data_IF_527171922392
#
_entry.id   IF_527171922392
#
_cell.length_a   1.000
_cell.length_b   1.000
_cell.length_c   1.000
_cell.angle_alpha   90.00
_cell.angle_beta   90.00
_cell.angle_gamma   90.00
#
_symmetry.space_group_name_H-M   'P 1'
#
loop_
_entity.id
_entity.type
_entity.pdbx_description
1 polymer ?
#
# COMPACT_ATOMS: atom_id res chain seq x y z
N UNK A 1 6.64 -6.64 -1.04
CA UNK A 1 6.66 -5.99 -1.38
C UNK A 1 8.01 -6.58 -3.08
N UNK A 2 8.50 -7.21 -2.73
CA UNK A 2 8.99 -7.85 -3.92
C UNK A 2 8.31 -8.50 -5.10
N UNK A 3 7.17 -8.75 -4.87
CA UNK A 3 6.28 -9.97 -5.41
C UNK A 3 5.33 -8.74 -6.28
N UNK A 4 5.54 -7.26 -6.10
CA UNK A 4 4.65 -6.31 -7.26
C UNK A 4 3.40 -6.49 -6.09
N UNK A 5 1.87 -5.65 -7.15
CA UNK A 5 0.59 -6.03 -6.67
C UNK A 5 0.25 -6.92 -6.51
N UNK A 6 -0.93 -7.17 -6.09
CA UNK A 6 -2.28 -8.35 -5.99
C UNK A 6 -2.54 -8.42 -7.36
N UNK A 7 -2.58 -7.25 -8.08
CA UNK A 7 -3.25 -6.98 -9.49
C UNK A 7 -2.17 -8.00 -10.38
N UNK A 8 -0.85 -8.10 -10.03
CA UNK A 8 0.15 -8.74 -10.77
C UNK A 8 0.31 -10.47 -10.75
N UNK A 9 -0.23 -10.94 -9.72
CA UNK A 9 -0.48 -11.93 -9.56
C UNK A 9 -2.30 -12.51 -10.07
N UNK A 10 -2.93 -11.99 -10.30
CA UNK A 10 -4.75 -12.36 -10.57
C UNK A 10 -3.86 -13.13 -11.86
N UNK A 11 -4.46 -14.33 -12.16
CA UNK A 11 -4.40 -14.55 -14.17
C UNK A 11 -5.60 -14.66 -14.58
N UNK A 12 -6.52 -14.48 -13.25
CA UNK A 12 -8.34 -14.58 -14.15
C UNK A 12 -9.04 -14.43 -12.58
N UNK A 13 -10.85 -13.84 -13.04
CA UNK A 13 -11.46 -13.45 -12.02
C UNK A 13 -13.02 -14.41 -12.74
N UNK A 14 -13.51 -14.84 -11.80
CA UNK A 14 -15.10 -14.67 -11.66
C UNK A 14 -15.37 -13.69 -11.00
N UNK A 15 -16.56 -13.15 -11.87
CA UNK A 15 -16.94 -12.01 -11.52
C UNK A 15 -18.93 -12.15 -11.88
N UNK A 16 -19.58 -10.91 -10.98
CA UNK A 16 -21.31 -11.18 -11.19
C UNK A 16 -21.14 -9.75 -11.51
N UNK A 17 -21.74 -9.08 -12.64
CA UNK A 17 -21.76 -7.80 -12.67
C UNK A 17 -23.14 -7.24 -11.98
N UNK A 18 -23.55 -6.43 -12.35
CA UNK A 18 -24.37 -4.97 -11.91
C UNK A 18 -26.19 -6.06 -12.33
N UNK A 19 -26.28 -6.46 -13.63
CA UNK A 19 -26.99 -7.09 -14.31
C UNK A 19 -27.61 -8.86 -13.71
N UNK A 20 -26.57 -8.74 -12.73
CA UNK A 20 -26.80 -10.26 -12.00
C UNK A 20 -25.75 -11.68 -12.95
N UNK A 21 -25.22 -11.22 -14.00
CA UNK A 21 -24.89 -11.80 -14.70
C UNK A 21 -23.08 -12.31 -14.36
N UNK A 22 -22.80 -13.59 -14.09
CA UNK A 22 -21.51 -14.08 -14.01
C UNK A 22 -20.99 -14.37 -15.46
N UNK A 23 -19.96 -13.53 -15.18
CA UNK A 23 -18.02 -13.63 -16.60
C UNK A 23 -17.33 -13.66 -16.05
N UNK A 24 -16.55 -14.61 -16.42
CA UNK A 24 -15.24 -15.12 -16.42
C UNK A 24 -14.25 -14.16 -16.96
N UNK A 25 -13.34 -13.42 -16.82
CA UNK A 25 -11.98 -12.70 -17.19
C UNK A 25 -10.32 -13.34 -17.07
N UNK A 26 -9.76 -13.16 -18.09
CA UNK A 26 -8.24 -14.15 -17.99
C UNK A 26 -8.70 -15.69 -17.97
N UNK A 27 -7.72 -16.28 -17.00
CA UNK A 27 -7.70 -17.60 -17.20
C UNK A 27 -6.58 -18.30 -16.58
N UNK A 28 -6.31 -19.29 -16.50
CA UNK A 28 -5.55 -20.48 -15.56
C UNK A 28 -3.94 -20.51 -15.91
N UNK A 29 -4.14 -19.28 -17.79
CA UNK A 29 -2.41 -19.68 -18.00
C UNK A 29 -1.70 -18.64 -17.41
N UNK A 30 -0.14 -18.05 -17.62
CA UNK A 30 0.30 -16.93 -17.24
C UNK A 30 0.61 -15.75 -18.44
N UNK A 31 0.13 -16.71 -19.90
CA UNK A 31 0.10 -15.64 -20.86
C UNK A 31 -1.61 -16.03 -21.60
N UNK A 32 -2.37 -14.57 -21.37
CA UNK A 32 -3.57 -14.81 -22.11
C UNK A 32 -3.77 -13.27 -22.96
N UNK A 33 -3.74 -13.43 -24.12
CA UNK A 33 -3.63 -12.41 -25.41
C UNK A 33 -4.94 -11.68 -25.61
N UNK A 34 -5.63 -12.54 -25.05
CA UNK A 34 -7.36 -12.55 -26.03
C UNK A 34 -7.88 -11.88 -25.29
N UNK A 35 -8.20 -10.46 -25.76
CA UNK A 35 -9.21 -9.40 -25.20
C UNK A 35 -8.28 -8.63 -24.42
N UNK A 36 -9.28 -7.62 -23.32
CA UNK A 36 -8.68 -6.68 -22.69
C UNK A 36 -8.85 -7.53 -21.36
N UNK A 37 -7.59 -7.27 -20.62
CA UNK A 37 -7.47 -7.25 -19.40
C UNK A 37 -8.25 -6.78 -18.13
N UNK A 38 -9.40 -7.33 -18.21
CA UNK A 38 -10.05 -6.88 -17.26
C UNK A 38 -9.77 -7.41 -15.77
N UNK A 39 -9.40 -8.20 -15.60
CA UNK A 39 -9.08 -8.61 -14.18
C UNK A 39 -8.37 -8.02 -13.60
N UNK A 40 -7.33 -7.14 -14.36
CA UNK A 40 -6.67 -5.85 -13.34
C UNK A 40 -7.82 -4.35 -13.21
N UNK A 41 -8.80 -4.22 -13.78
CA UNK A 41 -9.67 -3.28 -13.54
C UNK A 41 -10.47 -3.57 -12.74
N UNK A 42 -11.07 -4.76 -12.11
CA UNK A 42 -11.50 -5.33 -10.99
C UNK A 42 -10.44 -5.41 -9.41
N UNK A 43 -9.20 -5.53 -9.79
CA UNK A 43 -8.59 -5.24 -9.10
C UNK A 43 -8.55 -4.00 -8.24
N UNK A 44 -8.83 -3.55 -6.96
CA UNK A 44 -8.82 -2.05 -6.12
C UNK A 44 -9.96 -1.49 -6.86
N UNK A 45 -11.23 -2.18 -7.59
CA UNK A 45 -12.44 -1.53 -7.49
C UNK A 45 -13.15 -1.13 -6.34
N UNK A 46 -12.90 -1.79 -5.05
CA UNK A 46 -13.56 -2.09 -4.02
C UNK A 46 -15.13 -2.32 -3.78
N UNK A 47 -15.29 -3.13 -5.16
CA UNK A 47 -16.43 -3.89 -5.25
C UNK A 47 -17.65 -2.65 -6.18
N UNK A 48 -17.04 -2.01 -6.21
CA UNK A 48 -18.21 -0.95 -7.07
C UNK A 48 -18.00 -1.28 -8.59
N UNK A 49 -17.08 -2.41 -9.27
CA UNK A 49 -17.20 -2.35 -10.48
C UNK A 49 -18.56 -4.35 -10.96
N UNK A 50 -18.41 -4.72 -9.32
CA UNK A 50 -18.49 -6.22 -9.52
C UNK A 50 -18.77 -7.10 -8.45
N UNK A 51 -19.05 -8.12 -8.35
CA UNK A 51 -19.04 -9.28 -7.16
C UNK A 51 -17.85 -9.85 -7.56
N UNK A 52 -16.81 -10.37 -7.10
CA UNK A 52 -15.54 -11.07 -7.28
C UNK A 52 -16.59 -12.90 -6.22
N UNK A 53 -16.57 -13.18 -7.60
CA UNK A 53 -16.74 -14.88 -6.39
C UNK A 53 -15.79 -15.89 -6.41
N UNK A 54 -14.51 -15.76 -7.89
CA UNK A 54 -13.37 -16.51 -7.77
C UNK A 54 -12.74 -15.85 -8.25
N UNK A 55 -10.94 -16.19 -8.18
CA UNK A 55 -9.83 -15.69 -8.79
C UNK A 55 -8.65 -17.06 -8.85
N UNK A 56 -8.08 -16.92 -9.94
CA UNK A 56 -7.50 -17.78 -9.88
C UNK A 56 -5.93 -16.83 -9.96
N UNK A 57 -5.18 -17.13 -8.81
CA UNK A 57 -3.64 -16.53 -8.56
C UNK A 57 -2.42 -17.41 -8.91
N UNK A 58 -1.54 -16.82 -9.19
CA UNK A 58 -0.38 -17.38 -9.83
C UNK A 58 0.57 -17.37 -8.10
N UNK A 59 1.10 -18.72 -7.60
CA UNK A 59 1.38 -18.99 -6.69
C UNK A 59 2.94 -18.88 -7.08
N UNK A 60 3.94 -18.80 -6.30
CA UNK A 60 5.29 -18.72 -6.10
C UNK A 60 5.81 -19.66 -4.71
N UNK A 61 6.71 -20.29 -5.51
CA UNK A 61 7.53 -21.47 -4.44
C UNK A 61 8.09 -20.66 -3.04
N UNK A 62 7.68 -21.40 -2.12
CA UNK A 62 7.79 -20.72 -0.48
C UNK A 62 9.64 -20.95 -0.76
N UNK A 63 10.45 -19.81 -0.69
CA UNK A 63 11.32 -19.93 -0.24
C UNK A 63 12.34 -20.61 0.84
N UNK A 64 13.93 -21.41 0.63
CA UNK A 64 14.29 -22.38 1.39
C UNK A 64 14.54 -21.57 2.62
N UNK A 65 14.65 -20.31 2.90
CA UNK A 65 15.63 -19.49 4.27
C UNK A 65 14.60 -18.42 3.86
N UNK A 66 13.62 -18.28 5.22
CA UNK A 66 13.01 -17.07 5.54
C UNK A 66 13.09 -16.62 6.68
N UNK A 67 13.37 -15.29 7.03
CA UNK A 67 13.98 -14.69 8.66
C UNK A 67 13.51 -12.81 8.61
N UNK A 68 13.07 -12.51 9.53
CA UNK A 68 13.00 -10.82 9.87
C UNK A 68 13.92 -10.22 10.44
N UNK A 69 14.29 -8.85 10.14
CA UNK A 69 15.25 -8.55 10.99
C UNK A 69 15.05 -6.70 11.07
N UNK A 70 15.00 -6.23 12.04
CA UNK A 70 14.82 -5.16 12.72
C UNK A 70 16.51 -4.48 13.12
N UNK A 71 16.42 -3.16 12.71
CA UNK A 71 17.16 -2.16 13.03
C UNK A 71 16.74 -0.90 13.33
N UNK A 72 17.59 0.10 14.50
CA UNK A 72 17.24 1.13 14.92
C UNK A 72 16.98 2.41 13.56
N UNK A 73 16.01 3.09 13.87
CA UNK A 73 16.41 4.10 12.84
C UNK A 73 17.35 4.65 12.91
N UNK A 74 18.42 5.31 12.05
CA UNK A 74 19.65 5.68 11.67
C UNK A 74 18.96 7.51 11.20
N UNK A 75 18.30 7.64 12.62
CA UNK A 75 18.04 9.26 12.30
C UNK A 75 18.80 10.35 12.60
N UNK A 76 20.07 9.87 13.33
CA UNK A 76 21.53 10.78 13.21
C UNK A 76 22.10 11.00 12.46
N UNK A 77 22.38 10.28 11.24
CA UNK A 77 22.64 10.23 9.86
C UNK A 77 22.08 11.04 9.25
N UNK A 78 23.20 11.91 7.97
CA UNK A 78 22.51 12.44 6.99
C UNK A 78 22.36 11.33 6.07
N UNK A 79 21.25 11.45 5.58
CA UNK A 79 20.55 10.33 4.03
C UNK A 79 20.56 8.79 4.40
N UNK A 80 20.46 8.74 5.78
CA UNK A 80 19.86 7.18 6.87
C UNK A 80 19.10 6.73 6.09
N UNK A 81 17.60 7.22 5.79
CA UNK A 81 16.57 6.73 4.98
C UNK A 81 16.71 6.51 3.80
N UNK A 82 17.58 7.09 2.84
CA UNK A 82 18.24 6.75 1.40
C UNK A 82 18.79 5.34 1.67
N UNK A 83 19.81 5.19 2.59
CA UNK A 83 20.39 4.24 2.88
C UNK A 83 20.00 3.22 3.20
N UNK A 84 18.84 2.74 4.14
CA UNK A 84 17.74 1.79 4.17
C UNK A 84 16.88 1.68 2.93
N UNK A 85 16.53 2.69 2.41
CA UNK A 85 15.86 2.58 0.51
C UNK A 85 16.99 1.86 -0.21
N UNK A 86 18.13 2.32 -0.15
CA UNK A 86 19.07 1.48 -1.04
C UNK A 86 19.00 0.14 -0.80
N UNK A 87 19.23 -0.31 0.35
CA UNK A 87 19.25 -1.96 0.89
C UNK A 87 18.00 -2.68 0.46
N UNK A 88 16.77 -1.82 -0.05
CA UNK A 88 15.41 -2.88 -0.45
C UNK A 88 15.75 -3.44 -2.06
N UNK A 89 17.24 -3.15 -2.64
CA UNK A 89 17.23 -3.53 -3.98
C UNK A 89 18.50 -5.19 -3.80
N UNK A 90 18.39 -5.21 -2.41
CA UNK A 90 19.26 -6.97 -2.69
C UNK A 90 18.20 -7.82 -2.67
N UNK A 91 18.92 -8.90 -2.65
CA UNK A 91 17.88 -10.23 -3.95
C UNK A 91 17.15 -10.65 -2.86
N UNK A 92 17.77 -10.70 -2.04
CA UNK A 92 16.81 -11.64 -0.89
C UNK A 92 15.66 -11.28 0.14
N UNK A 93 15.54 -9.80 -0.03
CA UNK A 93 14.95 -8.90 0.55
C UNK A 93 13.47 -9.15 -0.20
N UNK A 94 12.39 -9.17 0.63
CA UNK A 94 11.34 -9.19 -0.04
C UNK A 94 10.30 -7.92 0.62
N UNK A 95 10.70 -7.41 1.84
CA UNK A 95 9.65 -6.76 2.08
C UNK A 95 11.16 -5.74 3.03
N UNK A 96 10.50 -4.57 3.13
CA UNK A 96 11.32 -3.12 3.97
C UNK A 96 10.24 -2.32 4.95
N UNK A 97 10.27 -2.09 5.55
CA UNK A 97 9.31 -1.18 6.05
C UNK A 97 10.22 -0.05 7.52
N UNK A 98 9.93 0.91 7.14
CA UNK A 98 10.59 1.81 8.10
C UNK A 98 9.44 2.16 8.84
N UNK A 99 9.30 2.43 10.43
CA UNK A 99 8.20 2.63 11.19
C UNK A 99 8.68 4.13 12.10
N UNK A 100 8.17 4.85 12.50
CA UNK A 100 8.22 5.95 13.21
C UNK A 100 7.41 6.21 14.05
N UNK A 101 6.98 5.11 14.90
CA UNK A 101 6.44 5.35 16.13
C UNK A 101 4.63 5.13 15.32
N UNK A 102 4.13 4.00 15.57
CA UNK A 102 2.73 3.18 15.63
C UNK A 102 2.07 3.78 16.50
N UNK A 103 2.21 4.05 17.71
CA UNK A 103 1.12 4.44 18.63
C UNK A 103 1.04 3.71 19.45
N UNK A 104 2.20 2.64 19.83
CA UNK A 104 2.09 1.57 20.61
C UNK A 104 3.42 1.58 21.77
N UNK A 105 4.24 0.58 22.21
CA UNK A 105 5.49 0.13 22.65
C UNK A 105 6.39 -0.03 21.93
N UNK A 106 6.35 -0.08 20.59
CA UNK A 106 7.32 -0.37 19.50
C UNK A 106 8.23 1.40 19.33
N UNK A 107 9.44 0.98 19.74
CA UNK A 107 10.60 1.67 19.24
C UNK A 107 10.38 2.29 17.40
N UNK A 108 10.96 3.17 17.35
CA UNK A 108 10.96 3.60 16.01
C UNK A 108 12.69 3.05 15.27
N UNK A 109 11.78 1.97 14.17
CA UNK A 109 12.91 1.03 13.86
C UNK A 109 12.36 0.82 11.84
N UNK A 110 13.35 -0.07 11.31
CA UNK A 110 13.79 -0.14 9.89
C UNK A 110 13.23 -1.82 10.46
N UNK A 111 12.38 -2.15 9.26
CA UNK A 111 12.29 -3.67 9.69
C UNK A 111 12.63 -4.52 7.90
N UNK A 112 12.95 -5.69 7.84
CA UNK A 112 13.41 -6.27 6.60
C UNK A 112 12.89 -7.64 6.69
N UNK A 113 12.00 -8.23 5.73
CA UNK A 113 11.89 -9.46 5.53
C UNK A 113 12.64 -10.25 4.78
N UNK A 114 13.82 -11.04 4.54
CA UNK A 114 14.73 -11.92 3.68
C UNK A 114 14.13 -12.79 3.40
N UNK A 115 14.27 -13.45 2.04
CA UNK A 115 13.73 -15.16 1.65
C UNK A 115 14.31 -15.11 0.19
N UNK A 116 14.98 -16.41 0.54
CA UNK A 116 16.02 -16.51 -0.64
C UNK A 116 16.29 -18.11 -0.58
N UNK A 117 17.85 -18.47 -0.87
CA UNK A 117 18.26 -19.72 -0.76
C UNK A 117 19.17 -18.75 0.19
N UNK A 118 20.23 -20.19 1.41
CA UNK A 118 20.74 -19.56 2.44
C UNK A 118 22.02 -19.01 1.86
N UNK A 119 22.46 -18.81 0.70
CA UNK A 119 23.71 -18.06 0.30
C UNK A 119 23.54 -16.56 -0.43
N UNK A 120 22.17 -16.47 -0.76
CA UNK A 120 21.48 -15.20 -0.77
C UNK A 120 21.28 -14.43 0.42
N UNK A 121 20.32 -15.16 1.24
CA UNK A 121 20.73 -14.74 2.86
C UNK A 121 21.68 -14.32 3.24
N UNK A 122 22.94 -15.05 3.54
CA UNK A 122 23.80 -14.63 4.02
C UNK A 122 24.86 -13.68 3.83
N UNK A 123 24.64 -13.73 2.35
CA UNK A 123 25.30 -12.23 1.31
C UNK A 123 24.46 -11.47 1.72
N UNK A 124 23.20 -11.05 1.96
CA UNK A 124 22.28 -9.80 2.04
C UNK A 124 22.29 -9.52 3.46
N UNK A 125 22.44 -10.52 4.59
CA UNK A 125 22.37 -10.19 5.94
C UNK A 125 23.33 -9.35 6.04
N UNK A 126 24.41 -10.13 6.10
CA UNK A 126 26.16 -9.40 5.73
C UNK A 126 25.82 -7.78 5.35
N UNK A 127 25.26 -7.69 3.64
CA UNK A 127 25.17 -6.51 3.41
C UNK A 127 24.36 -5.68 4.89
N UNK A 128 23.12 -6.10 5.34
CA UNK A 128 22.39 -5.30 6.56
C UNK A 128 23.48 -5.23 7.49
N UNK A 129 24.12 -6.28 7.91
CA UNK A 129 25.22 -5.85 9.22
C UNK A 129 25.98 -4.89 9.06
N UNK A 130 26.60 -4.52 7.77
CA UNK A 130 27.52 -3.48 7.57
C UNK A 130 27.07 -2.33 7.74
N UNK A 131 26.17 -2.19 7.84
CA UNK A 131 25.18 -0.75 7.46
C UNK A 131 24.56 -0.17 8.48
N UNK A 132 24.28 -1.19 9.14
CA UNK A 132 22.14 -1.04 10.32
C UNK A 132 23.35 -2.13 11.62
N UNK A 133 22.63 -1.86 13.06
CA UNK A 133 22.90 -2.91 14.13
C UNK A 133 21.68 -3.65 13.59
N UNK A 134 21.46 -4.59 13.12
CA UNK A 134 20.67 -5.62 12.71
C UNK A 134 20.04 -6.45 13.91
N UNK A 135 19.12 -7.14 14.57
CA UNK A 135 18.68 -7.95 15.50
C UNK A 135 17.56 -9.24 14.28
N UNK A 136 17.94 -10.55 14.48
CA UNK A 136 16.99 -11.06 14.32
C UNK A 136 15.29 -11.18 15.10
N UNK A 137 14.34 -11.13 14.46
CA UNK A 137 13.07 -10.86 15.29
C UNK A 137 11.69 -12.46 14.30
N UNK A 138 10.97 -12.60 15.05
CA UNK A 138 10.13 -13.25 14.98
C UNK A 138 9.61 -12.73 13.75
N UNK A 139 9.13 -13.55 12.65
CA UNK A 139 8.73 -13.01 11.43
C UNK A 139 7.18 -12.92 11.53
N UNK A 140 6.52 -13.35 12.36
CA UNK A 140 5.10 -12.53 13.29
C UNK A 140 5.05 -11.42 13.53
N UNK A 141 5.85 -10.63 13.73
CA UNK A 141 6.16 -9.39 14.00
C UNK A 141 5.62 -8.53 12.38
N UNK A 142 6.61 -8.71 11.49
CA UNK A 142 6.45 -8.21 10.20
C UNK A 142 5.04 -8.34 9.73
N UNK A 143 4.34 -10.01 10.57
CA UNK A 143 2.67 -9.76 9.82
C UNK A 143 1.80 -9.20 10.56
N UNK A 144 2.45 -8.50 12.43
CA UNK A 144 1.27 -7.67 12.70
C UNK A 144 2.00 -6.21 12.43
N UNK A 145 2.79 -5.73 11.69
CA UNK A 145 3.19 -4.50 11.46
C UNK A 145 2.08 -4.20 10.20
N UNK A 146 1.99 -5.16 9.64
CA UNK A 146 1.05 -5.34 8.40
C UNK A 146 -0.60 -5.33 8.83
N UNK A 147 -0.97 -5.56 9.66
CA UNK A 147 -2.38 -6.26 10.34
C UNK A 147 -2.33 -4.40 11.06
N UNK A 148 -1.24 -4.11 11.39
CA UNK A 148 -1.60 -2.53 12.56
C UNK A 148 -1.76 -1.46 11.40
N UNK A 149 -1.36 -1.63 10.18
CA UNK A 149 -1.56 -0.66 9.12
C UNK A 149 -3.38 -0.82 8.46
N UNK A 150 -3.93 -1.68 8.52
CA UNK A 150 -5.34 -2.37 8.57
C UNK A 150 -6.44 -2.28 9.67
N UNK A 151 -5.25 -1.89 10.80
CA UNK A 151 -6.51 -1.62 12.02
C UNK A 151 -7.17 0.28 12.22
N UNK A 152 -7.88 0.32 12.30
CA UNK A 152 -8.31 1.78 12.14
C UNK A 152 -8.09 2.31 13.76
N UNK A 153 -8.19 1.30 15.05
CA UNK A 153 -7.88 1.79 16.15
C UNK A 153 -8.75 2.97 16.85
N UNK A 154 -8.28 3.64 17.30
CA UNK A 154 -8.94 5.19 17.86
C UNK A 154 -8.18 6.26 16.56
N UNK A 155 -7.58 5.86 15.57
CA UNK A 155 -7.45 6.56 14.50
C UNK A 155 -8.43 7.53 13.87
N UNK A 156 -8.41 8.85 14.17
CA UNK A 156 -9.51 9.56 13.48
C UNK A 156 -9.74 9.80 11.81
N UNK A 157 -8.12 9.76 11.46
CA UNK A 157 -7.71 9.49 10.16
C UNK A 157 -6.53 8.46 9.83
N UNK A 158 -6.91 8.00 8.75
CA UNK A 158 -6.17 6.99 8.04
C UNK A 158 -5.78 7.36 6.67
N UNK A 159 -4.28 7.93 6.46
CA UNK A 159 -3.70 8.09 4.97
C UNK A 159 -2.76 7.00 4.62
N UNK A 160 -2.85 7.08 2.70
CA UNK A 160 -1.76 6.27 2.39
C UNK A 160 -1.59 6.98 1.35
N UNK A 161 -0.40 7.46 1.57
CA UNK A 161 0.48 8.15 -0.32
C UNK A 161 0.89 7.37 -0.56
N UNK A 162 1.41 7.11 -1.83
CA UNK A 162 2.22 6.74 -3.00
C UNK A 162 3.03 7.76 -3.46
N UNK A 163 3.97 7.49 -3.36
CA UNK A 163 5.13 8.95 -4.23
C UNK A 163 6.11 7.90 -4.29
N UNK A 164 6.89 8.77 -5.19
CA UNK A 164 8.39 8.05 -5.48
C UNK A 164 9.73 8.08 -4.30
N UNK A 165 10.16 7.04 -4.23
CA UNK A 165 11.12 6.51 -3.21
C UNK A 165 11.77 7.50 -2.52
N UNK A 166 12.29 8.79 -3.45
CA UNK A 166 12.86 10.09 -2.95
C UNK A 166 12.29 10.63 -1.82
N UNK A 167 11.21 11.08 -2.48
CA UNK A 167 10.27 11.91 -1.75
C UNK A 167 9.53 11.40 -0.18
N UNK A 168 9.58 9.97 -0.14
CA UNK A 168 8.78 9.45 1.16
C UNK A 168 9.21 10.38 2.45
N UNK A 169 10.70 10.43 1.96
CA UNK A 169 11.16 10.95 3.76
C UNK A 169 10.50 12.51 3.95
N UNK A 170 10.51 13.58 2.73
CA UNK A 170 10.09 14.22 3.07
C UNK A 170 8.81 14.49 3.75
N UNK A 171 7.93 13.54 2.98
CA UNK A 171 6.12 13.15 3.47
C UNK A 171 6.55 12.45 4.73
N UNK A 172 7.32 11.93 5.19
CA UNK A 172 7.24 11.10 6.51
C UNK A 172 7.32 12.43 7.70
N UNK A 173 8.69 13.14 7.00
CA UNK A 173 9.06 14.43 8.13
C UNK A 173 7.71 15.37 8.11
N UNK A 174 6.58 15.51 7.43
CA UNK A 174 5.70 16.48 7.43
C UNK A 174 4.54 16.09 7.81
N UNK A 175 3.94 14.31 7.63
CA UNK A 175 3.34 13.93 8.48
C UNK A 175 3.36 13.47 10.16
N UNK A 176 4.57 13.34 10.11
CA UNK A 176 5.01 13.30 11.88
C UNK A 176 4.73 14.67 12.51
N UNK A 177 5.14 16.02 11.98
CA UNK A 177 5.18 17.76 12.51
C UNK A 177 3.67 17.63 12.65
N UNK A 178 2.79 16.87 12.01
CA UNK A 178 1.12 17.17 12.49
C UNK A 178 0.77 16.12 12.88
N UNK A 179 1.72 15.21 13.75
CA UNK A 179 1.47 14.38 14.89
C UNK A 179 0.58 12.97 14.78
N UNK A 180 1.26 12.63 13.32
CA UNK A 180 0.86 11.40 13.01
C UNK A 180 1.71 10.25 13.20
N UNK A 181 1.44 9.08 13.31
CA UNK A 181 2.26 7.74 13.41
C UNK A 181 2.33 7.40 11.62
N UNK A 182 3.61 7.30 11.61
CA UNK A 182 3.59 7.09 9.96
C UNK A 182 4.68 5.89 9.91
N UNK A 183 4.29 4.86 8.64
CA UNK A 183 5.15 3.71 8.10
C UNK A 183 5.20 3.89 6.62
N UNK A 184 6.51 3.46 6.68
CA UNK A 184 6.59 3.40 4.92
C UNK A 184 7.04 1.80 4.32
N UNK A 185 6.64 1.90 3.40
CA UNK A 185 6.73 0.34 2.65
C UNK A 185 8.20 0.70 1.67
N UNK A 186 8.98 0.67 2.04
CA UNK A 186 10.30 1.39 1.37
C UNK A 186 10.39 1.21 -0.12
N UNK A 187 10.45 -0.46 -0.56
CA UNK A 187 10.86 -0.85 -1.68
C UNK A 187 9.13 -0.15 -2.71
N UNK A 188 8.09 0.12 -2.12
CA UNK A 188 6.90 0.37 -2.91
C UNK A 188 7.16 2.14 -2.89
N UNK A 189 7.72 3.07 -2.06
CA UNK A 189 6.86 3.93 -2.14
C UNK A 189 5.79 4.43 -1.35
N UNK A 190 5.73 3.41 -0.85
CA UNK A 190 3.97 3.86 -0.27
C UNK A 190 4.25 4.11 1.33
N UNK A 191 3.73 5.64 2.32
CA UNK A 191 3.83 6.05 3.07
C UNK A 191 2.30 6.18 3.74
N UNK A 192 2.16 5.31 4.88
CA UNK A 192 0.73 4.76 5.22
C UNK A 192 1.13 5.99 6.71
N UNK A 193 -0.15 6.30 7.21
CA UNK A 193 -0.18 7.28 8.42
C UNK A 193 -1.78 7.40 8.83
N UNK A 194 -1.98 7.60 10.43
CA UNK A 194 -2.96 7.52 11.45
C UNK A 194 -2.63 8.25 12.66
N UNK A 195 -3.56 8.97 13.24
CA UNK A 195 -4.08 9.39 13.97
C UNK A 195 -4.89 10.15 14.00
N UNK A 196 -4.97 11.17 14.96
CA UNK A 196 -6.27 12.23 14.95
C UNK A 196 -5.53 13.75 14.65
N UNK A 197 -6.57 14.63 14.11
CA UNK A 197 -6.24 15.77 13.01
C UNK A 197 -6.96 16.72 13.69
N UNK A 198 -6.65 18.24 14.03
CA UNK A 198 -7.53 18.86 14.34
C UNK A 198 -8.93 19.30 13.78
N UNK A 199 -8.56 19.21 12.71
CA UNK A 199 -9.18 19.43 11.12
C UNK A 199 -9.19 19.05 9.98
N UNK A 200 -10.13 19.51 9.01
CA UNK A 200 -10.12 18.59 7.78
C UNK A 200 -9.49 19.62 6.81
N UNK A 201 -9.08 20.89 7.32
CA UNK A 201 -8.06 21.32 6.67
C UNK A 201 -6.31 21.33 6.63
N UNK A 202 -6.19 20.51 7.94
CA UNK A 202 -4.92 20.26 8.05
C UNK A 202 -5.13 19.10 7.44
N UNK A 203 -5.73 18.15 7.34
CA UNK A 203 -5.88 16.81 6.41
C UNK A 203 -5.93 17.51 4.59
N UNK A 204 -6.60 18.01 4.13
CA UNK A 204 -6.34 18.69 2.79
C UNK A 204 -4.81 19.53 2.71
N UNK A 205 -3.79 19.88 4.18
CA UNK A 205 -3.00 20.86 3.55
C UNK A 205 -1.92 19.18 3.59
N UNK A 206 -2.23 18.03 4.44
CA UNK A 206 -1.49 16.98 4.06
C UNK A 206 -1.34 16.12 2.65
N UNK A 207 -3.08 16.40 2.14
CA UNK A 207 -2.95 15.65 0.67
C UNK A 207 -2.37 16.81 -0.50
N UNK A 208 -1.96 18.61 0.01
CA UNK A 208 -1.54 19.10 -0.86
C UNK A 208 0.31 18.86 -1.12
N UNK A 209 0.67 18.59 0.55
CA UNK A 209 1.88 18.09 0.43
C UNK A 209 2.60 16.66 -0.33
N UNK A 210 1.77 15.53 -0.12
CA UNK A 210 1.71 14.61 -1.24
C UNK A 210 1.97 14.96 -2.47
N UNK A 211 0.42 15.47 -2.95
CA UNK A 211 0.35 16.14 -4.64
C UNK A 211 1.64 16.78 -5.09
N UNK A 212 2.09 17.33 -4.10
CA UNK A 212 3.08 18.06 -4.94
C UNK A 212 4.37 17.92 -5.32
N UNK A 213 4.55 16.63 -4.84
CA UNK A 213 5.96 15.38 -5.37
C UNK A 213 5.44 14.86 -6.01
N UNK A 214 3.99 14.90 -6.62
CA UNK A 214 3.96 13.87 -7.49
C UNK A 214 3.22 12.32 -6.87
N UNK A 215 2.72 12.42 -5.57
CA UNK A 215 2.26 11.36 -5.03
C UNK A 215 0.75 11.55 -5.52
N UNK A 216 0.26 10.17 -5.10
CA UNK A 216 -1.39 10.40 -5.09
C UNK A 216 -1.64 9.63 -3.94
N UNK A 217 -2.32 10.50 -2.85
CA UNK A 217 -2.63 10.13 -1.61
C UNK A 217 -4.32 9.77 -1.59
N UNK A 218 -4.59 8.54 -0.76
CA UNK A 218 -5.93 8.42 -0.47
C UNK A 218 -6.12 8.14 0.97
N UNK A 219 -7.19 8.83 1.39
CA UNK A 219 -7.95 8.89 2.60
C UNK A 219 -8.67 7.74 2.97
N UNK A 220 -8.08 6.99 3.25
CA UNK A 220 -8.81 5.37 4.23
C UNK A 220 -9.97 5.49 5.09
N UNK A 221 -9.37 6.50 6.04
CA UNK A 221 -10.67 6.96 6.97
C UNK A 221 -10.33 8.12 7.26
N UNK A 222 -11.79 8.59 7.43
CA UNK A 222 -12.06 9.87 7.79
C UNK A 222 -13.25 9.80 8.57
N UNK A 223 -13.14 11.01 9.77
CA UNK A 223 -14.36 11.37 10.01
C UNK A 223 -15.51 11.59 9.50
N UNK A 224 -16.79 11.18 10.05
CA UNK A 224 -18.11 11.17 8.69
C UNK A 224 -18.73 12.54 8.67
N UNK A 225 -18.39 13.60 9.85
CA UNK A 225 -18.39 14.82 9.04
C UNK A 225 -17.85 15.34 8.54
N UNK A 226 -16.57 14.95 8.20
CA UNK A 226 -15.54 15.77 6.98
C UNK A 226 -15.90 14.50 5.45
N UNK A 227 -16.48 14.00 5.87
CA UNK A 227 -16.98 13.24 4.02
C UNK A 227 -17.97 13.40 3.14
N UNK A 228 -18.54 14.85 3.30
CA UNK A 228 -19.13 15.64 2.56
C UNK A 228 -18.50 16.42 2.00
N UNK A 229 -18.91 15.83 0.36
CA UNK A 229 -17.60 16.84 -0.65
C UNK A 229 -16.64 16.40 -0.28
N UNK A 230 -16.02 15.43 0.14
CA UNK A 230 -14.47 15.02 0.37
C UNK A 230 -14.10 13.93 -1.40
N UNK A 231 -13.27 14.61 -1.54
CA UNK A 231 -12.83 13.17 -2.74
C UNK A 231 -11.69 13.18 -1.84
N UNK A 232 -12.11 11.15 -1.55
CA UNK A 232 -11.23 10.59 -0.29
C UNK A 232 -9.54 9.70 -1.45
N UNK A 233 -9.93 9.58 -3.10
CA UNK A 233 -9.15 8.73 -4.20
C UNK A 233 -7.74 10.40 -4.55
N UNK A 234 -7.77 11.33 -4.41
CA UNK A 234 -7.32 12.53 -4.55
C UNK A 234 -6.71 12.40 -6.36
N UNK A 235 -8.13 12.10 -6.63
CA UNK A 235 -8.54 12.11 -8.58
C UNK A 235 -8.65 13.10 -9.15
N UNK A 236 -7.62 13.22 -10.33
CA UNK A 236 -7.84 14.44 -11.26
C UNK A 236 -8.82 14.65 -11.83
N UNK A 237 -9.41 15.65 -12.15
CA UNK A 237 -10.89 15.84 -12.97
C UNK A 237 -10.88 14.97 -14.12
N UNK A 238 -10.08 14.18 -14.72
CA UNK A 238 -10.00 13.67 -16.21
C UNK A 238 -9.95 12.59 -15.91
N UNK A 239 -9.13 11.73 -14.25
CA UNK A 239 -9.07 10.44 -14.14
C UNK A 239 -10.43 10.49 -13.40
N UNK A 240 -10.99 11.55 -12.40
CA UNK A 240 -12.36 11.37 -11.90
C UNK A 240 -13.58 10.92 -13.37
N UNK A 241 -13.68 12.08 -14.60
CA UNK A 241 -14.20 11.44 -15.20
C UNK A 241 -14.95 10.19 -15.66
N UNK A 242 -13.22 9.63 -16.31
CA UNK A 242 -13.30 8.90 -16.76
C UNK A 242 -13.26 7.30 -15.74
N UNK A 243 -13.01 7.44 -14.72
CA UNK A 243 -13.45 6.80 -13.29
C UNK A 243 -15.08 6.47 -12.92
N UNK A 244 -15.83 7.27 -13.47
CA UNK A 244 -17.32 7.41 -13.31
C UNK A 244 -18.04 7.15 -14.78
N UNK A 245 -17.22 7.40 -15.91
CA UNK A 245 -17.47 6.67 -17.16
C UNK A 245 -17.36 5.18 -16.76
N UNK A 246 -16.31 4.74 -16.20
CA UNK A 246 -16.28 2.89 -15.95
C UNK A 246 -17.51 2.33 -15.23
N UNK A 247 -17.64 3.00 -14.46
CA UNK A 247 -18.95 2.89 -13.24
C UNK A 247 -20.02 2.60 -13.82
N UNK A 248 -20.33 3.83 -14.42
CA UNK A 248 -21.99 3.83 -15.11
C UNK A 248 -21.80 2.80 -16.13
N UNK A 249 -20.81 2.60 -16.46
CA UNK A 249 -20.89 1.46 -17.86
C UNK A 249 -20.96 -0.10 -17.33
N UNK A 250 -20.65 -0.40 -15.79
CA UNK A 250 -20.18 -1.74 -15.16
C UNK A 250 -21.78 -1.39 -14.02
N UNK A 251 -21.62 -0.45 -13.66
CA UNK A 251 -23.04 -0.45 -13.19
C UNK A 251 -24.43 0.78 -13.09
N UNK A 252 -24.96 0.43 -14.51
CA UNK A 252 -26.03 1.41 -14.57
C UNK A 252 -26.95 1.76 -13.55
N UNK A 253 -27.37 1.02 -12.80
CA UNK A 253 -28.30 1.07 -11.67
C UNK A 253 -27.46 1.73 -10.35
N UNK A 254 -26.34 1.82 -9.98
CA UNK A 254 -25.53 2.02 -8.99
C UNK A 254 -26.46 1.52 -7.67
N UNK A 255 -25.72 0.11 -7.50
CA UNK A 255 -26.06 -0.80 -6.76
C UNK A 255 -24.89 -1.62 -6.16
N UNK A 256 -24.04 -1.50 -6.97
CA UNK A 256 -22.58 -1.89 -6.59
C UNK A 256 -21.66 -0.63 -5.68
N UNK A 257 -22.01 -0.94 -4.16
CA UNK A 257 -20.99 -0.40 -3.22
C UNK A 257 -21.57 0.95 -3.94
N UNK A 258 -22.24 1.46 -3.62
CA UNK A 258 -22.51 3.18 -3.78
C UNK A 258 -21.53 3.76 -2.17
N UNK A 259 -21.64 5.25 -2.76
CA UNK A 259 -20.23 6.00 -2.25
C UNK A 259 -18.38 5.39 -2.08
N UNK A 260 -18.16 4.11 -2.40
CA UNK A 260 -17.33 3.60 -2.32
C UNK A 260 -15.89 3.77 -3.91
N UNK A 261 -16.63 4.76 -5.35
CA UNK A 261 -16.49 4.98 -6.50
C UNK A 261 -15.99 6.97 -6.12
N UNK A 262 -15.93 6.91 -7.19
CA UNK A 262 -15.18 8.90 -7.52
C UNK A 262 -16.67 9.58 -7.15
N UNK A 263 -16.92 10.58 -6.79
CA UNK A 263 -17.53 11.35 -6.27
C UNK A 263 -18.69 11.49 -7.50
N UNK A 264 -20.23 11.12 -6.85
CA UNK A 264 -21.57 11.28 -7.54
C UNK A 264 -21.72 9.52 -8.37
N UNK A 265 -21.38 9.02 -7.99
CA UNK A 265 -21.19 7.48 -8.44
C UNK A 265 -21.66 6.75 -7.37
#
# INVERSE_FOLDING_TARGET
QSFGRVADAVLGLEVVGADGVATKTGGRVVKNVTGYDLAQRYCGSFGSLGVLTGAWLRLRPMPLVQLALAAPLPNDEPDGFEACRGLTRLTSVRASVWVEGEGGDDDPAVYFELGGSQAEEAHDRAALEARLAVKEIDLERIDALRDARAAVGSASVVLRARVLGTDCEAIVRRYREAGLAVSVDLGLGVVHSRGTLPTRDALLELRAVAVQTGGLPTFEVVPDSWRDGLDVFGATPATEALMSEIKRKFDPLGILNPGRSVRGT
#
